data_IF_552073027085
#
_entry.id   IF_552073027085
#
_cell.length_a   1.000
_cell.length_b   1.000
_cell.length_c   1.000
_cell.angle_alpha   90.00
_cell.angle_beta   90.00
_cell.angle_gamma   90.00
#
_symmetry.space_group_name_H-M   'P 1'
#
loop_
_entity.id
_entity.type
_entity.pdbx_description
1 polymer ?
#
# COMPACT_ATOMS: atom_id res chain seq x y z
N UNK A 1 -24.60 -14.45 6.44
CA UNK A 1 -25.20 -13.68 5.27
C UNK A 1 -24.34 -12.83 5.15
N UNK A 2 -23.94 -12.60 3.93
CA UNK A 2 -22.34 -11.25 3.77
C UNK A 2 -23.38 -9.99 4.39
N UNK A 3 -22.23 -9.30 5.11
CA UNK A 3 -22.30 -8.25 5.83
C UNK A 3 -22.43 -6.99 4.96
N UNK A 4 -21.52 -6.63 3.57
CA UNK A 4 -21.85 -6.14 2.37
C UNK A 4 -22.64 -6.73 1.33
N UNK A 5 -23.54 -5.49 1.00
CA UNK A 5 -24.33 -5.91 -0.61
C UNK A 5 -23.28 -5.07 -1.62
N UNK A 6 -23.64 -5.85 -2.75
CA UNK A 6 -22.55 -5.08 -4.11
C UNK A 6 -23.16 -4.05 -4.43
N UNK A 7 -21.63 -2.99 -4.65
CA UNK A 7 -21.79 -1.94 -4.97
C UNK A 7 -22.80 -1.57 -6.40
N UNK A 8 -24.02 -0.61 -6.35
CA UNK A 8 -24.34 -0.19 -7.62
C UNK A 8 -24.16 1.21 -8.12
N UNK A 9 -23.67 1.62 -7.17
CA UNK A 9 -23.38 3.51 -7.08
C UNK A 9 -21.43 3.59 -6.34
N UNK A 10 -21.43 5.12 -7.02
CA UNK A 10 -19.71 5.36 -5.96
C UNK A 10 -20.18 5.87 -5.13
N UNK A 11 -21.63 5.93 -4.27
CA UNK A 11 -22.16 6.34 -2.99
C UNK A 11 -22.02 4.77 -2.07
N UNK A 12 -22.36 3.55 -2.34
CA UNK A 12 -22.53 2.42 -2.10
C UNK A 12 -21.33 1.86 -1.69
N UNK A 13 -20.12 1.98 -2.98
CA UNK A 13 -18.83 2.07 -3.13
C UNK A 13 -18.17 2.63 -1.97
N UNK A 14 -18.06 3.52 -2.01
CA UNK A 14 -17.56 4.82 -0.58
C UNK A 14 -17.93 4.42 0.78
N UNK A 15 -19.37 3.75 0.94
CA UNK A 15 -20.18 3.30 2.10
C UNK A 15 -19.42 1.42 2.72
N UNK A 16 -19.25 0.79 1.47
CA UNK A 16 -18.73 -0.14 2.06
C UNK A 16 -16.90 -0.37 2.01
N UNK A 17 -15.97 0.64 1.32
CA UNK A 17 -15.01 1.02 1.75
C UNK A 17 -14.28 2.46 2.47
N UNK A 18 -15.18 2.45 3.64
CA UNK A 18 -14.94 3.58 4.14
C UNK A 18 -13.69 3.37 5.02
N UNK A 19 -13.24 4.77 4.96
CA UNK A 19 -11.56 4.84 5.35
C UNK A 19 -11.26 4.18 6.36
N UNK A 20 -10.58 3.60 6.84
CA UNK A 20 -9.98 2.77 8.30
C UNK A 20 -9.38 4.33 9.23
N UNK A 21 -8.79 4.60 8.83
CA UNK A 21 -8.11 6.11 9.04
C UNK A 21 -8.27 6.96 8.73
N UNK A 22 -9.60 7.39 9.38
CA UNK A 22 -9.81 9.10 8.84
C UNK A 22 -9.07 10.39 9.30
N UNK A 23 -8.78 11.04 8.55
CA UNK A 23 -8.12 12.33 8.73
C UNK A 23 -8.55 12.56 10.30
N UNK A 24 -7.66 12.98 11.12
CA UNK A 24 -7.63 13.85 12.35
C UNK A 24 -8.21 15.49 12.20
N UNK A 25 -9.19 15.91 12.28
CA UNK A 25 -10.03 17.42 12.87
C UNK A 25 -8.22 18.06 13.66
N UNK A 26 -8.72 19.23 14.06
CA UNK A 26 -7.46 20.02 14.62
C UNK A 26 -7.42 19.69 16.23
N UNK A 27 -9.02 19.52 16.99
CA UNK A 27 -9.33 18.97 18.40
C UNK A 27 -8.57 17.71 18.69
N UNK A 28 -8.95 16.94 17.93
CA UNK A 28 -8.10 15.43 17.79
C UNK A 28 -6.65 15.38 18.19
N UNK A 29 -6.12 16.21 17.05
CA UNK A 29 -4.33 16.07 16.71
C UNK A 29 -3.72 16.90 17.51
N UNK A 30 -4.40 17.75 18.66
CA UNK A 30 -3.89 18.40 19.54
C UNK A 30 -4.00 18.03 21.03
N UNK A 31 -5.35 17.03 20.74
CA UNK A 31 -5.49 16.50 22.38
C UNK A 31 -4.33 15.14 22.23
N UNK A 32 -4.29 14.34 21.10
CA UNK A 32 -3.35 13.24 20.89
C UNK A 32 -1.92 13.88 21.10
N UNK A 33 -1.37 14.74 19.76
CA UNK A 33 -0.33 14.93 20.22
C UNK A 33 0.26 15.40 21.87
N UNK A 34 -0.70 16.03 22.36
CA UNK A 34 -0.06 16.52 24.10
C UNK A 34 -0.12 14.77 24.58
N UNK A 35 -0.69 13.81 24.63
CA UNK A 35 -0.24 12.84 24.85
C UNK A 35 1.49 12.31 24.80
N UNK A 36 2.37 12.69 24.05
CA UNK A 36 3.65 12.18 23.34
C UNK A 36 4.19 12.72 24.92
N UNK A 37 5.38 11.59 25.24
CA UNK A 37 6.29 12.07 26.29
C UNK A 37 7.53 12.62 25.85
N UNK A 38 7.73 13.15 23.96
CA UNK A 38 8.56 13.38 23.76
C UNK A 38 10.17 12.97 24.68
N UNK A 39 10.31 11.70 24.08
CA UNK A 39 11.20 10.50 24.64
C UNK A 39 12.85 11.20 24.17
N UNK A 40 13.47 11.16 24.85
CA UNK A 40 15.16 11.44 24.13
C UNK A 40 15.91 10.35 23.51
N UNK A 41 15.76 9.00 23.64
CA UNK A 41 15.74 8.15 22.88
C UNK A 41 15.30 7.21 22.11
N UNK A 42 13.59 7.65 22.09
CA UNK A 42 12.57 8.03 20.92
C UNK A 42 12.43 6.53 20.28
N UNK A 43 11.87 5.21 20.61
CA UNK A 43 12.17 3.81 20.35
C UNK A 43 11.35 4.16 19.28
N UNK A 44 10.43 5.14 18.77
CA UNK A 44 9.63 5.22 17.62
C UNK A 44 10.68 5.43 16.61
N UNK A 45 11.26 6.51 16.48
CA UNK A 45 12.56 7.08 15.90
C UNK A 45 13.10 5.48 14.80
N UNK A 46 13.75 4.58 15.93
CA UNK A 46 14.73 3.53 15.75
C UNK A 46 14.02 2.56 15.04
N UNK A 47 12.47 2.41 15.44
CA UNK A 47 11.57 1.47 14.90
C UNK A 47 10.99 2.20 13.45
N UNK A 48 11.42 3.43 12.75
CA UNK A 48 10.97 3.79 11.48
C UNK A 48 11.76 4.08 10.89
N UNK A 49 11.39 3.56 9.50
CA UNK A 49 12.67 3.04 8.43
C UNK A 49 13.16 3.60 7.81
N UNK A 50 12.67 5.20 7.83
CA UNK A 50 13.55 6.34 7.41
C UNK A 50 13.69 7.34 8.63
N UNK A 51 13.90 6.96 10.17
CA UNK A 51 14.25 7.46 11.02
C UNK A 51 13.60 8.84 10.94
N UNK A 52 12.34 9.38 10.71
CA UNK A 52 11.57 10.36 10.76
C UNK A 52 11.59 10.98 12.46
N UNK A 53 11.97 11.92 12.52
CA UNK A 53 11.92 12.90 13.88
C UNK A 53 10.51 12.91 14.64
N UNK A 54 9.82 11.94 14.86
CA UNK A 54 8.29 11.59 15.13
C UNK A 54 8.18 12.68 16.52
N UNK A 55 8.99 12.75 17.59
CA UNK A 55 8.77 13.42 18.95
C UNK A 55 8.61 14.93 18.58
N UNK A 56 10.10 14.95 17.53
CA UNK A 56 9.78 16.38 17.15
C UNK A 56 8.48 16.72 16.21
N UNK A 57 8.07 16.36 15.16
CA UNK A 57 6.85 16.59 14.57
C UNK A 57 5.94 16.64 15.42
N UNK A 58 5.59 15.85 16.32
CA UNK A 58 4.05 15.78 17.27
C UNK A 58 4.52 17.03 18.63
N UNK A 59 6.11 17.51 18.34
CA UNK A 59 5.52 18.50 19.42
C UNK A 59 5.65 19.70 18.35
N UNK A 60 5.71 20.11 16.70
CA UNK A 60 5.44 21.15 16.45
C UNK A 60 3.94 21.07 16.13
N UNK A 61 3.45 20.18 16.03
CA UNK A 61 1.83 19.69 15.54
C UNK A 61 1.40 20.21 16.95
N UNK A 62 1.72 19.91 18.13
CA UNK A 62 1.24 20.46 19.76
C UNK A 62 1.38 22.05 19.44
N UNK A 63 2.55 22.51 18.96
CA UNK A 63 2.55 24.01 19.42
C UNK A 63 2.01 24.88 17.85
N UNK A 64 1.14 24.13 17.30
CA UNK A 64 0.67 24.52 15.94
C UNK A 64 1.77 25.66 15.30
N UNK A 65 2.82 24.55 15.48
CA UNK A 65 3.55 24.92 13.72
C UNK A 65 3.64 23.95 13.09
N UNK A 66 2.31 23.63 12.07
CA UNK A 66 2.17 22.49 11.58
C UNK A 66 3.46 22.22 10.31
N UNK A 67 3.41 23.41 9.58
CA UNK A 67 4.46 23.92 8.26
C UNK A 67 6.00 23.12 8.96
N UNK A 68 5.92 23.14 10.32
CA UNK A 68 7.48 22.72 10.22
C UNK A 68 7.42 20.92 10.62
N UNK A 69 5.88 20.97 11.15
CA UNK A 69 5.94 19.15 11.07
C UNK A 69 6.12 18.47 10.10
N UNK A 70 5.16 19.01 9.05
CA UNK A 70 5.39 18.41 7.52
C UNK A 70 6.55 18.87 7.36
N UNK A 71 7.54 19.64 7.10
CA UNK A 71 8.52 19.45 6.62
C UNK A 71 9.64 18.78 7.62
N UNK A 72 9.10 18.54 8.86
CA UNK A 72 10.11 17.57 9.57
C UNK A 72 10.07 15.97 9.09
N UNK A 73 8.74 15.69 8.56
CA UNK A 73 8.38 14.71 7.81
C UNK A 73 9.03 14.03 6.55
N UNK A 74 8.58 15.11 5.64
CA UNK A 74 9.17 15.03 4.33
C UNK A 74 11.11 15.40 3.96
N UNK A 75 11.72 15.89 4.81
CA UNK A 75 12.68 15.67 5.05
C UNK A 75 13.39 14.32 5.07
N UNK A 76 12.46 13.21 5.83
CA UNK A 76 12.81 12.02 6.14
C UNK A 76 12.33 11.65 4.81
N UNK A 77 11.21 11.28 4.70
CA UNK A 77 10.43 10.98 3.67
C UNK A 77 9.39 11.37 2.82
N UNK A 78 9.87 11.43 1.73
CA UNK A 78 9.01 12.25 0.40
C UNK A 78 7.41 11.75 -0.05
N UNK A 79 7.29 10.84 0.42
CA UNK A 79 6.40 10.33 0.48
C UNK A 79 5.08 10.05 1.85
N UNK A 80 5.75 11.22 2.62
CA UNK A 80 5.05 11.70 3.96
C UNK A 80 3.90 11.17 4.06
N UNK A 81 3.25 11.92 3.36
CA UNK A 81 1.35 11.98 3.56
C UNK A 81 0.98 10.21 3.30
N UNK A 82 1.66 9.95 2.44
CA UNK A 82 0.46 8.49 2.32
C UNK A 82 1.33 7.42 2.71
N UNK A 83 2.39 7.20 3.50
CA UNK A 83 3.28 6.89 4.62
C UNK A 83 2.45 6.81 5.78
N UNK A 84 1.99 7.64 5.83
CA UNK A 84 0.97 8.27 7.36
C UNK A 84 -0.21 7.18 7.30
N UNK A 85 -0.64 7.46 5.99
CA UNK A 85 -2.20 6.54 6.39
C UNK A 85 -1.88 5.02 5.83
N UNK A 86 -0.74 4.85 5.24
CA UNK A 86 -0.62 2.92 4.73
C UNK A 86 0.72 2.13 5.36
N UNK A 87 1.32 3.28 6.10
CA UNK A 87 1.89 2.44 6.94
C UNK A 87 1.70 1.35 8.06
N UNK A 88 2.56 0.52 8.18
CA UNK A 88 2.25 -0.45 9.57
C UNK A 88 2.40 -0.34 10.54
N UNK A 89 2.29 0.64 11.04
CA UNK A 89 2.34 1.29 12.14
C UNK A 89 2.72 0.89 13.40
N UNK A 90 1.60 -0.36 13.73
CA UNK A 90 1.62 -1.42 15.04
C UNK A 90 3.10 -1.98 14.99
N UNK A 91 3.18 -2.34 13.96
CA UNK A 91 4.49 -2.84 14.03
C UNK A 91 6.09 -2.29 14.19
N UNK A 92 5.83 -1.06 13.97
CA UNK A 92 6.84 0.23 13.55
C UNK A 92 6.87 0.70 14.79
N UNK A 93 6.62 2.10 14.48
CA UNK A 93 6.81 3.19 15.29
C UNK A 93 5.89 3.38 16.72
N UNK A 94 4.04 3.52 16.23
CA UNK A 94 3.65 2.64 16.98
C UNK A 94 3.33 1.46 17.78
N UNK A 95 3.86 0.70 17.50
CA UNK A 95 4.35 -0.44 18.11
C UNK A 95 5.71 -0.57 19.00
N UNK A 96 6.36 -0.05 18.80
CA UNK A 96 7.67 0.46 19.53
C UNK A 96 7.30 1.91 20.49
N UNK A 97 6.03 2.30 20.49
CA UNK A 97 5.93 3.09 21.52
C UNK A 97 5.98 2.60 23.27
N UNK A 98 6.29 3.58 23.82
CA UNK A 98 6.60 3.30 25.28
C UNK A 98 5.23 3.18 26.66
N UNK A 99 4.72 3.24 25.64
CA UNK A 99 2.95 3.60 26.37
C UNK A 99 2.57 1.75 26.46
N UNK A 100 3.02 1.00 25.16
CA UNK A 100 3.22 -0.06 25.39
C UNK A 100 3.01 -1.67 26.56
N UNK A 101 4.29 -0.28 26.49
CA UNK A 101 4.66 -0.70 27.99
C UNK A 101 3.87 -1.12 29.02
N UNK A 102 2.83 0.20 29.81
CA UNK A 102 1.95 0.48 30.43
C UNK A 102 1.04 0.39 30.26
N UNK A 103 0.45 -1.13 29.21
CA UNK A 103 -1.08 -1.04 28.85
C UNK A 103 -1.72 -0.06 28.04
N UNK A 104 -1.33 1.08 28.25
CA UNK A 104 -1.71 2.36 26.84
C UNK A 104 -1.62 2.24 26.07
N UNK A 105 -2.51 2.74 25.29
CA UNK A 105 -2.88 2.95 23.68
C UNK A 105 -1.81 3.89 23.15
N UNK A 106 -1.15 3.27 22.22
CA UNK A 106 0.11 3.97 21.37
C UNK A 106 -0.36 5.50 21.20
N UNK A 107 0.86 6.14 20.70
CA UNK A 107 0.33 7.51 20.24
C UNK A 107 -0.47 7.43 18.75
N UNK A 108 -1.22 7.94 18.19
CA UNK A 108 -1.72 7.17 16.88
C UNK A 108 -0.83 8.52 16.10
N UNK A 109 0.41 7.52 15.78
CA UNK A 109 1.91 8.58 15.09
C UNK A 109 1.75 8.67 13.41
N UNK A 110 1.11 7.45 12.81
CA UNK A 110 0.27 7.74 11.24
C UNK A 110 -0.60 8.56 11.42
N UNK A 111 -1.55 9.03 11.63
CA UNK A 111 -2.98 9.89 11.89
C UNK A 111 -2.28 11.20 12.15
N UNK A 112 -1.37 11.52 12.81
CA UNK A 112 -0.57 12.80 12.85
C UNK A 112 0.10 12.93 12.18
N UNK A 113 0.93 12.08 11.52
CA UNK A 113 1.77 12.54 10.62
C UNK A 113 1.29 12.70 9.16
N UNK A 114 -0.30 12.18 9.27
CA UNK A 114 -1.12 12.29 7.91
C UNK A 114 -1.99 13.73 8.12
N UNK A 115 -2.29 13.99 9.49
CA UNK A 115 -2.59 15.35 9.56
C UNK A 115 -1.96 16.61 9.33
N UNK A 116 -0.60 16.22 9.38
CA UNK A 116 0.34 17.69 8.81
C UNK A 116 0.08 17.81 7.63
N UNK A 117 1.00 17.01 7.37
CA UNK A 117 0.87 16.86 5.76
C UNK A 117 0.07 17.38 5.01
N UNK A 118 -0.96 16.57 5.31
CA UNK A 118 -2.12 17.11 4.45
C UNK A 118 -2.57 18.22 4.75
N UNK A 119 -2.32 19.03 5.98
CA UNK A 119 -2.73 20.53 6.02
C UNK A 119 -1.73 21.09 5.50
N UNK A 120 -0.80 20.70 5.41
CA UNK A 120 0.47 21.84 5.06
C UNK A 120 -0.08 21.84 3.40
N UNK A 121 -0.22 20.32 2.55
CA UNK A 121 -0.71 19.72 1.10
C UNK A 121 -1.77 20.90 0.59
N UNK A 122 -2.78 20.98 1.50
CA UNK A 122 -4.01 21.65 1.00
C UNK A 122 -3.68 23.45 1.44
N UNK A 123 -2.92 23.69 2.29
CA UNK A 123 -2.85 25.26 2.36
C UNK A 123 -1.62 25.45 0.70
N UNK A 124 -1.34 24.22 -0.28
CA UNK A 124 -0.34 25.16 -1.13
C UNK A 124 1.13 25.09 -0.20
N UNK A 125 1.72 24.77 0.93
CA UNK A 125 2.72 25.94 1.15
C UNK A 125 3.77 25.36 0.71
N UNK A 126 5.04 26.59 0.30
CA UNK A 126 5.98 26.43 -0.28
C UNK A 126 7.08 25.96 1.26
N UNK A 127 7.34 24.76 0.93
CA UNK A 127 8.69 23.85 1.91
C UNK A 127 9.70 23.32 1.13
N UNK A 128 9.54 23.28 -0.19
CA UNK A 128 11.09 22.70 -1.03
C UNK A 128 11.56 23.89 -1.60
N UNK A 129 13.07 23.51 -1.76
CA UNK A 129 13.62 24.25 -2.69
C UNK A 129 14.14 23.54 -3.71
N UNK A 130 13.92 23.49 -4.84
CA UNK A 130 15.20 22.87 -5.71
C UNK A 130 16.53 23.93 -5.67
N UNK A 131 17.81 23.20 -6.22
CA UNK A 131 18.98 23.25 -5.97
C UNK A 131 19.12 24.08 -7.22
N UNK A 132 20.48 24.91 -7.48
CA UNK A 132 20.86 25.84 -8.26
C UNK A 132 21.27 24.31 -9.34
N UNK A 133 21.05 24.59 -10.81
CA UNK A 133 21.01 23.90 -11.36
C UNK A 133 22.77 22.93 -11.93
N UNK A 134 22.78 22.16 -11.81
CA UNK A 134 23.83 21.63 -12.04
C UNK A 134 24.29 21.22 -13.82
N UNK A 135 23.40 21.49 -14.59
CA UNK A 135 23.32 20.85 -15.98
C UNK A 135 23.69 19.10 -16.47
N UNK A 136 23.01 18.63 -15.47
CA UNK A 136 22.86 17.41 -15.78
C UNK A 136 21.77 16.90 -15.47
N UNK A 137 20.89 15.48 -16.00
CA UNK A 137 20.03 15.09 -16.30
C UNK A 137 19.82 13.50 -15.76
N UNK A 138 18.99 13.69 -15.44
CA UNK A 138 18.38 12.09 -14.86
C UNK A 138 17.49 11.53 -15.25
N UNK A 139 17.52 10.08 -15.79
CA UNK A 139 16.25 9.28 -16.27
C UNK A 139 15.55 8.75 -15.01
N UNK A 140 14.13 8.52 -14.64
CA UNK A 140 14.12 7.51 -13.88
C UNK A 140 12.68 6.48 -14.62
N UNK A 141 12.68 5.27 -13.95
CA UNK A 141 11.99 4.29 -15.04
C UNK A 141 11.04 3.91 -14.00
N UNK A 142 10.01 4.34 -14.26
CA UNK A 142 8.76 4.03 -13.03
C UNK A 142 8.63 5.25 -11.99
N UNK A 143 6.88 5.43 -11.98
CA UNK A 143 6.89 6.94 -11.09
C UNK A 143 6.08 6.19 -10.07
N UNK A 144 6.66 4.79 -9.26
CA UNK A 144 6.23 4.53 -8.57
C UNK A 144 7.03 5.19 -6.91
N UNK A 145 6.53 4.45 -5.69
CA UNK A 145 7.27 5.59 -4.70
C UNK A 145 9.06 5.84 -4.52
N UNK A 146 9.34 5.11 -4.76
CA UNK A 146 11.07 4.93 -5.61
C UNK A 146 11.31 5.43 -6.16
N UNK A 147 10.83 5.93 -7.73
CA UNK A 147 11.00 7.04 -8.16
C UNK A 147 10.24 8.23 -8.12
N UNK A 148 9.36 8.48 -7.63
CA UNK A 148 9.03 10.00 -7.16
C UNK A 148 10.13 10.47 -5.63
N UNK A 149 10.64 9.51 -5.05
CA UNK A 149 11.17 9.57 -3.98
C UNK A 149 12.53 10.53 -4.65
N UNK A 150 13.48 9.54 -5.43
CA UNK A 150 14.42 9.75 -6.45
C UNK A 150 14.53 11.11 -7.31
N UNK A 151 13.37 10.93 -7.56
CA UNK A 151 12.95 12.86 -8.39
C UNK A 151 13.06 14.01 -7.60
N UNK A 152 12.59 13.57 -6.07
CA UNK A 152 12.51 14.94 -5.45
C UNK A 152 13.77 15.04 -5.18
N UNK A 153 14.83 14.00 -4.34
CA UNK A 153 15.53 14.57 -3.69
C UNK A 153 16.96 14.66 -5.03
N UNK A 154 16.70 14.13 -6.48
CA UNK A 154 17.32 14.82 -7.38
C UNK A 154 17.03 16.20 -7.75
N UNK A 155 15.84 16.83 -7.57
CA UNK A 155 15.52 17.79 -7.91
C UNK A 155 16.22 18.87 -6.71
N UNK A 156 15.96 18.57 -5.27
CA UNK A 156 16.99 19.23 -4.69
C UNK A 156 18.28 19.76 -4.94
N UNK A 157 18.65 18.46 -5.17
CA UNK A 157 20.65 18.63 -5.50
C UNK A 157 20.96 19.18 -6.65
N UNK A 158 20.12 19.82 -7.65
CA UNK A 158 19.74 20.89 -9.15
C UNK A 158 19.89 20.02 -10.09
N UNK A 159 19.40 18.31 -10.19
CA UNK A 159 19.71 17.64 -11.30
C UNK A 159 18.27 17.99 -12.03
N UNK A 160 18.06 17.74 -13.29
CA UNK A 160 17.11 18.01 -14.39
C UNK A 160 16.30 16.22 -14.38
N UNK A 161 15.15 16.20 -14.29
CA UNK A 161 14.51 15.12 -14.01
C UNK A 161 13.13 14.90 -14.63
N UNK A 162 13.50 13.73 -15.95
CA UNK A 162 12.46 12.74 -16.16
C UNK A 162 12.04 11.58 -15.79
N UNK A 163 11.02 11.73 -15.45
CA UNK A 163 10.52 10.26 -14.80
C UNK A 163 9.51 9.08 -16.06
N UNK A 164 9.91 8.44 -16.64
CA UNK A 164 9.05 7.38 -17.65
C UNK A 164 7.97 6.65 -16.63
N UNK A 165 6.77 6.75 -16.61
CA UNK A 165 5.69 5.60 -16.55
C UNK A 165 4.65 5.02 -18.38
N UNK A 166 4.83 3.70 -16.97
CA UNK A 166 4.49 2.83 -17.81
C UNK A 166 2.53 2.94 -18.10
N UNK A 167 2.21 3.67 -16.95
CA UNK A 167 0.29 3.74 -16.64
C UNK A 167 0.10 5.10 -16.67
N UNK A 168 -0.95 5.26 -16.58
CA UNK A 168 -2.20 6.23 -16.97
C UNK A 168 -2.02 7.50 -15.62
N UNK A 169 -0.76 7.21 -14.42
CA UNK A 169 -1.30 7.72 -13.27
C UNK A 169 0.22 7.30 -12.79
N UNK A 170 0.36 8.15 -11.33
CA UNK A 170 1.72 8.09 -10.87
C UNK A 170 1.54 7.25 -9.65
N UNK A 171 2.88 6.86 -8.63
CA UNK A 171 2.38 6.94 -7.00
C UNK A 171 2.47 4.58 -7.22
N UNK A 172 2.99 3.87 -8.58
CA UNK A 172 2.61 2.96 -8.49
C UNK A 172 1.52 1.95 -7.27
N UNK A 173 1.93 1.28 -6.71
CA UNK A 173 1.06 0.16 -5.77
C UNK A 173 0.52 1.42 -5.10
N UNK A 174 0.76 2.44 -4.96
CA UNK A 174 0.48 3.07 -4.07
C UNK A 174 -1.05 3.63 -4.35
N UNK A 175 -1.45 3.83 -5.37
CA UNK A 175 -2.87 4.24 -6.28
C UNK A 175 -3.35 2.53 -7.24
N UNK A 176 -2.03 1.59 -7.10
CA UNK A 176 -2.93 0.05 -8.09
C UNK A 176 -2.92 -0.44 -7.43
N UNK A 177 -2.64 -0.92 -5.94
CA UNK A 177 -1.83 -2.00 -4.83
C UNK A 177 -2.57 -2.14 -3.96
N UNK A 178 -3.15 -1.06 -3.49
CA UNK A 178 -3.59 -0.73 -1.95
C UNK A 178 -5.00 -0.55 -1.59
N UNK A 179 -5.47 -1.42 -1.18
CA UNK A 179 -7.04 -1.50 -0.81
C UNK A 179 -7.78 -0.02 -0.67
N UNK A 180 -8.69 0.34 -1.35
CA UNK A 180 -9.82 1.42 -1.19
C UNK A 180 -9.52 1.75 0.11
N UNK A 181 -10.00 1.26 1.10
CA UNK A 181 -10.47 1.29 2.48
C UNK A 181 -9.42 1.80 3.10
N UNK A 182 -7.93 1.79 2.90
CA UNK A 182 -6.46 2.31 3.54
C UNK A 182 -6.21 3.16 3.16
N UNK A 183 -6.12 3.71 1.66
CA UNK A 183 -5.72 5.34 1.24
C UNK A 183 -6.66 5.18 -0.39
N UNK A 184 -7.55 6.71 -0.83
CA UNK A 184 -7.51 7.16 -1.33
C UNK A 184 -6.78 7.33 -2.86
N UNK A 185 -7.19 7.42 -4.01
CA UNK A 185 -6.35 7.90 -5.30
C UNK A 185 -6.09 8.89 -5.14
N UNK A 186 -7.31 9.84 -4.78
CA UNK A 186 -7.08 11.41 -4.57
C UNK A 186 -6.22 11.55 -3.66
N UNK A 187 -5.98 11.01 -2.56
CA UNK A 187 -4.99 11.50 -1.29
C UNK A 187 -3.66 11.13 -1.65
N UNK A 188 -3.44 10.07 -3.04
CA UNK A 188 -2.33 9.57 -3.26
C UNK A 188 -1.64 11.06 -4.60
N UNK A 189 -2.62 10.85 -4.95
CA UNK A 189 -2.07 11.92 -6.55
C UNK A 189 -2.37 13.13 -6.03
N UNK A 190 -2.78 13.50 -4.83
CA UNK A 190 -2.78 14.92 -4.24
C UNK A 190 -1.14 15.84 -3.80
N UNK A 191 -0.75 13.94 -3.21
CA UNK A 191 0.16 14.27 -2.78
C UNK A 191 1.64 14.24 -4.08
N UNK A 192 1.40 13.46 -5.19
CA UNK A 192 2.61 13.74 -5.80
C UNK A 192 2.30 14.63 -6.81
N UNK A 193 1.53 15.47 -6.84
CA UNK A 193 1.32 16.54 -7.50
C UNK A 193 1.43 18.04 -6.50
N UNK A 194 1.41 17.57 -5.52
CA UNK A 194 2.01 18.87 -4.74
C UNK A 194 3.65 18.68 -4.37
N UNK A 195 4.14 17.56 -4.61
CA UNK A 195 5.67 17.18 -4.70
C UNK A 195 5.96 17.88 -5.98
N UNK A 196 5.58 17.49 -7.20
CA UNK A 196 5.66 17.99 -9.00
C UNK A 196 5.52 19.20 -8.63
N UNK A 197 4.56 19.64 -8.34
CA UNK A 197 4.51 21.22 -8.04
C UNK A 197 5.46 22.35 -7.72
N UNK A 198 5.81 21.94 -6.54
CA UNK A 198 7.31 22.53 -5.68
C UNK A 198 9.10 22.31 -6.70
N UNK A 199 8.64 21.22 -6.96
CA UNK A 199 10.16 19.89 -7.46
C UNK A 199 10.49 20.49 -8.84
N UNK A 200 9.08 20.28 -9.76
CA UNK A 200 9.20 21.12 -11.30
C UNK A 200 10.11 19.88 -11.81
N UNK A 201 10.16 18.45 -11.32
CA UNK A 201 10.14 17.13 -12.04
C UNK A 201 9.07 16.78 -13.25
N UNK A 202 9.60 16.09 -14.07
CA UNK A 202 8.47 16.11 -15.14
C UNK A 202 7.78 14.18 -15.24
N UNK A 203 7.04 13.97 -15.02
CA UNK A 203 6.34 12.28 -15.62
C UNK A 203 5.61 12.15 -17.01
N UNK A 204 6.06 11.33 -17.48
CA UNK A 204 5.57 11.23 -19.00
C UNK A 204 4.91 9.52 -19.26
N UNK A 205 3.79 9.98 -19.02
CA UNK A 205 2.73 8.68 -19.00
C UNK A 205 2.47 8.15 -20.22
N UNK A 206 2.14 6.78 -19.49
CA UNK A 206 2.06 5.72 -21.31
C UNK A 206 3.13 5.17 -21.76
N UNK A 207 4.62 5.27 -21.18
CA UNK A 207 5.89 5.34 -21.82
C UNK A 207 6.26 4.34 -20.72
N UNK A 208 6.20 2.77 -21.85
CA UNK A 208 7.25 1.33 -21.44
C UNK A 208 9.00 1.84 -21.97
N UNK A 209 10.19 1.39 -20.34
CA UNK A 209 11.10 1.10 -21.39
C UNK A 209 11.23 -0.51 -20.60
N UNK A 210 11.08 -1.15 -21.80
CA UNK A 210 11.43 -2.39 -21.50
C UNK A 210 12.21 -3.19 -22.06
N UNK A 211 12.62 -2.36 -23.27
CA UNK A 211 13.86 -3.08 -24.19
C UNK A 211 15.31 -2.23 -23.93
N UNK A 212 16.27 -3.20 -24.43
CA UNK A 212 17.47 -2.73 -24.50
C UNK A 212 18.08 -1.32 -25.55
N UNK A 213 17.11 -1.29 -26.56
CA UNK A 213 17.37 0.02 -27.19
C UNK A 213 17.00 0.95 -26.80
N UNK A 214 15.84 1.23 -25.98
CA UNK A 214 15.16 1.96 -25.11
C UNK A 214 16.19 2.56 -23.92
N UNK A 215 16.74 1.67 -23.60
CA UNK A 215 17.75 1.68 -22.19
C UNK A 215 18.79 2.66 -23.12
N UNK A 216 19.64 1.98 -24.31
CA UNK A 216 20.55 2.64 -24.64
C UNK A 216 20.18 4.03 -25.21
N UNK A 217 18.85 4.27 -25.50
CA UNK A 217 18.46 5.69 -26.07
C UNK A 217 18.17 6.52 -25.05
N UNK A 218 18.16 6.06 -23.38
CA UNK A 218 18.40 6.97 -22.36
C UNK A 218 19.99 7.63 -22.55
N UNK A 219 20.86 6.37 -22.16
CA UNK A 219 21.98 6.62 -22.06
C UNK A 219 22.86 7.44 -22.62
N UNK A 220 22.02 7.98 -24.08
CA UNK A 220 22.27 8.99 -24.84
C UNK A 220 22.04 10.18 -24.36
N UNK A 221 21.03 10.00 -23.85
CA UNK A 221 20.52 11.86 -23.16
C UNK A 221 20.67 11.86 -21.87
N UNK A 222 20.81 10.92 -20.89
CA UNK A 222 20.96 11.14 -19.80
C UNK A 222 22.07 10.86 -18.90
N UNK A 223 22.70 11.48 -17.51
CA UNK A 223 23.81 11.73 -17.53
C UNK A 223 23.49 10.42 -16.28
N UNK A 224 22.18 9.74 -15.87
CA UNK A 224 22.41 8.43 -14.65
C UNK A 224 21.10 8.26 -15.52
N UNK A 225 20.59 6.64 -15.03
CA UNK A 225 19.40 6.49 -15.19
C UNK A 225 19.45 5.29 -13.89
N UNK A 226 18.20 6.15 -13.54
CA UNK A 226 16.87 4.84 -11.93
C UNK A 226 16.42 4.04 -12.23
N UNK A 227 16.01 2.87 -11.41
CA UNK A 227 15.23 2.00 -12.21
C UNK A 227 14.22 1.75 -10.79
N UNK A 228 12.98 2.23 -11.03
CA UNK A 228 12.04 2.14 -9.69
C UNK A 228 11.00 1.58 -10.57
N UNK A 229 10.94 0.43 -11.28
CA UNK A 229 10.22 -0.14 -12.30
C UNK A 229 9.05 -1.17 -10.78
N UNK A 230 9.48 -1.61 -9.86
CA UNK A 230 8.88 -2.34 -8.90
C UNK A 230 8.93 -3.86 -8.97
N UNK A 231 8.17 -4.66 -8.10
CA UNK A 231 8.03 -6.51 -8.22
C UNK A 231 6.93 -6.70 -9.36
N UNK A 232 6.19 -5.66 -10.20
CA UNK A 232 5.38 -6.61 -11.35
C UNK A 232 3.89 -6.98 -11.07
N UNK A 233 3.99 -8.30 -11.75
CA UNK A 233 2.43 -8.71 -11.70
C UNK A 233 2.83 -10.32 -10.68
N UNK A 234 1.31 -10.56 -10.42
CA UNK A 234 1.52 -11.43 -9.52
C UNK A 234 1.60 -12.95 -9.37
N UNK A 235 2.68 -13.71 -8.74
CA UNK A 235 3.06 -15.20 -8.88
C UNK A 235 2.14 -15.55 -9.34
N UNK A 236 2.87 -16.88 -10.62
CA UNK A 236 1.76 -18.18 -10.33
C UNK A 236 2.24 -18.81 -9.56
N UNK A 237 1.00 -19.63 -9.35
CA UNK A 237 0.72 -21.05 -8.64
C UNK A 237 1.50 -22.00 -9.56
N UNK A 238 2.09 -22.44 -11.03
CA UNK A 238 1.96 -23.49 -11.66
C UNK A 238 1.20 -24.95 -11.66
N UNK A 239 -0.10 -24.22 -11.22
CA UNK A 239 -1.12 -25.87 -10.92
C UNK A 239 -2.15 -25.92 -12.50
N UNK A 240 -2.41 -27.00 -11.99
CA UNK A 240 -3.30 -27.32 -13.63
C UNK A 240 -4.94 -26.43 -13.60
N UNK A 241 -4.75 -25.61 -14.52
CA UNK A 241 -5.98 -24.87 -14.92
C UNK A 241 -5.96 -23.26 -14.60
N UNK A 242 -4.97 -22.70 -13.75
CA UNK A 242 -4.71 -21.49 -13.53
C UNK A 242 -4.71 -20.48 -14.48
N UNK A 243 -5.31 -20.83 -15.83
CA UNK A 243 -4.99 -20.37 -17.12
C UNK A 243 -6.62 -20.13 -17.67
N UNK A 244 -7.62 -20.67 -16.90
CA UNK A 244 -9.18 -20.38 -17.14
C UNK A 244 -9.68 -19.45 -16.72
N UNK A 245 -10.41 -18.90 -17.46
CA UNK A 245 -11.39 -17.21 -16.91
C UNK A 245 -11.98 -17.45 -15.91
N UNK A 246 -11.68 -16.92 -15.10
CA UNK A 246 -12.21 -15.90 -13.74
C UNK A 246 -10.80 -16.03 -12.95
N UNK A 247 -9.70 -16.69 -12.98
CA UNK A 247 -8.51 -17.25 -12.05
C UNK A 247 -7.72 -15.86 -12.57
N UNK A 248 -7.69 -15.03 -11.58
CA UNK A 248 -6.77 -13.40 -12.03
C UNK A 248 -5.77 -13.27 -10.63
N UNK A 249 -4.63 -12.97 -11.03
CA UNK A 249 -4.10 -12.11 -9.65
C UNK A 249 -4.52 -11.19 -8.84
N UNK A 250 -4.16 -11.52 -7.28
CA UNK A 250 -4.47 -10.17 -6.60
C UNK A 250 -4.04 -8.72 -6.69
N UNK A 251 -3.13 -8.60 -6.97
CA UNK A 251 -2.42 -6.99 -7.43
C UNK A 251 -3.42 -6.87 -8.75
N UNK A 252 -3.48 -7.53 -9.54
CA UNK A 252 -4.39 -7.48 -10.87
C UNK A 252 -5.97 -7.03 -10.57
N UNK A 253 -6.57 -7.74 -9.36
CA UNK A 253 -8.15 -7.79 -9.19
C UNK A 253 -7.86 -5.93 -8.22
N UNK A 254 -7.02 -6.10 -7.48
CA UNK A 254 -6.97 -5.22 -6.53
C UNK A 254 -7.00 -3.92 -7.76
N UNK A 255 -5.65 -3.49 -8.51
CA UNK A 255 -6.01 -2.55 -9.56
C UNK A 255 -7.19 -2.50 -9.98
N UNK A 256 -7.90 -3.03 -10.84
CA UNK A 256 -8.90 -3.12 -11.74
C UNK A 256 -10.01 -2.59 -10.42
N UNK A 257 -10.21 -3.09 -9.49
CA UNK A 257 -11.04 -2.36 -8.45
C UNK A 257 -10.68 -0.86 -7.73
N UNK A 258 -9.04 -0.72 -7.92
CA UNK A 258 -9.09 0.81 -7.38
C UNK A 258 -9.50 2.03 -8.88
N UNK A 259 -9.45 1.60 -10.30
CA UNK A 259 -9.73 2.11 -11.37
C UNK A 259 -11.07 1.99 -11.77
N UNK A 260 -11.99 0.93 -11.29
CA UNK A 260 -13.36 0.58 -11.73
C UNK A 260 -14.82 1.02 -10.55
N UNK A 261 -14.05 0.79 -9.21
CA UNK A 261 -14.82 0.88 -8.42
C UNK A 261 -15.81 0.36 -8.69
N UNK A 262 -17.33 0.35 -8.46
CA UNK A 262 -18.46 -0.07 -7.90
C UNK A 262 -18.79 -0.69 -9.98
N UNK A 263 -17.79 -0.60 -10.97
CA UNK A 263 -18.40 -1.08 -12.03
C UNK A 263 -17.78 -2.83 -12.50
N UNK A 264 -16.84 -3.04 -11.56
CA UNK A 264 -16.40 -4.41 -11.54
C UNK A 264 -17.64 -5.45 -10.83
N UNK A 265 -17.29 -6.49 -11.33
CA UNK A 265 -18.35 -7.36 -10.83
C UNK A 265 -16.85 -8.59 -10.19
N UNK A 266 -17.99 -9.19 -8.68
CA UNK A 266 -17.01 -9.71 -8.72
C UNK A 266 -18.16 -11.15 -8.20
N UNK A 267 -18.11 -12.48 -8.45
CA UNK A 267 -18.84 -13.52 -8.41
C UNK A 267 -19.67 -14.08 -6.72
N UNK A 268 -20.46 -14.35 -6.68
CA UNK A 268 -21.25 -15.16 -5.46
C UNK A 268 -19.89 -15.28 -4.27
N UNK A 269 -19.04 -16.54 -5.10
CA UNK A 269 -18.30 -17.03 -4.66
C UNK A 269 -16.67 -16.78 -4.82
N UNK A 270 -16.43 -16.25 -3.90
CA UNK A 270 -14.55 -16.07 -4.52
C UNK A 270 -13.68 -16.89 -3.07
N UNK A 271 -12.42 -17.63 -4.18
CA UNK A 271 -11.59 -18.26 -3.20
C UNK A 271 -10.09 -17.41 -3.22
N UNK A 272 -9.50 -16.88 -2.36
CA UNK A 272 -8.36 -16.39 -2.51
C UNK A 272 -7.00 -16.86 -1.87
N UNK A 273 -6.37 -17.15 -2.21
CA UNK A 273 -4.92 -18.14 -2.19
C UNK A 273 -3.81 -17.40 -1.85
N UNK A 274 -3.62 -17.43 -0.42
CA UNK A 274 -2.44 -16.68 0.12
C UNK A 274 -2.59 -16.49 1.22
N UNK A 275 -1.27 -15.83 1.76
CA UNK A 275 -1.33 -15.58 3.45
C UNK A 275 -0.21 -14.40 3.86
N UNK A 276 -0.24 -13.57 2.78
CA UNK A 276 0.23 -12.51 2.43
C UNK A 276 -0.60 -10.96 3.27
N UNK A 277 -0.29 -10.03 3.23
CA UNK A 277 -1.02 -8.53 3.53
C UNK A 277 -2.15 -8.73 2.23
N UNK A 278 -1.50 -8.92 0.48
CA UNK A 278 -2.23 -8.64 -0.66
C UNK A 278 -3.55 -9.41 -0.77
N UNK A 279 -3.25 -10.77 -0.14
CA UNK A 279 -4.33 -11.64 0.06
C UNK A 279 -5.30 -11.43 0.99
N UNK A 280 -4.82 -10.63 1.73
CA UNK A 280 -5.98 -9.93 2.99
C UNK A 280 -6.95 -9.07 2.28
N UNK A 281 -5.95 -8.05 2.05
CA UNK A 281 -6.71 -7.01 0.92
C UNK A 281 -7.32 -7.75 -0.30
N UNK A 282 -7.32 -8.27 -1.19
CA UNK A 282 -8.17 -9.11 -2.48
C UNK A 282 -9.31 -9.61 -1.37
N UNK A 283 -9.02 -10.79 -0.70
CA UNK A 283 -10.31 -11.25 0.31
C UNK A 283 -11.04 -10.14 1.07
N UNK A 284 -11.18 -9.38 1.46
CA UNK A 284 -11.59 -8.05 2.28
C UNK A 284 -12.49 -7.68 1.06
N UNK A 285 -11.48 -7.01 0.27
CA UNK A 285 -12.16 -6.14 -1.25
C UNK A 285 -13.18 -7.23 -1.69
N UNK A 286 -12.91 -8.62 -1.83
CA UNK A 286 -14.30 -9.48 -2.63
C UNK A 286 -15.57 -9.81 -1.81
N UNK A 287 -15.40 -9.56 -0.40
CA UNK A 287 -15.93 -9.75 0.49
C UNK A 287 -17.19 -8.28 0.78
N UNK A 288 -16.58 -6.81 0.61
CA UNK A 288 -17.04 -5.22 0.40
C UNK A 288 -17.24 -5.17 -0.70
N UNK A 289 -17.26 -5.90 -1.98
CA UNK A 289 -17.70 -5.88 -3.48
C UNK A 289 -19.21 -6.90 -3.34
N UNK A 290 -19.00 -7.13 -2.10
CA UNK A 290 -20.56 -8.12 -2.00
C UNK A 290 -20.79 -9.58 -2.77
N UNK A 291 -19.31 -10.04 -2.83
CA UNK A 291 -19.04 -11.99 -2.49
C UNK A 291 -19.78 -12.19 -1.57
N UNK A 292 -21.02 -13.45 -1.77
CA UNK A 292 -21.53 -14.22 -1.09
C UNK A 292 -20.76 -15.04 0.11
N UNK A 293 -20.13 -15.74 -0.35
CA UNK A 293 -18.72 -16.75 0.15
C UNK A 293 -17.61 -16.18 -0.39
N UNK A 294 -16.29 -15.52 0.70
CA UNK A 294 -15.00 -15.43 0.42
C UNK A 294 -14.69 -16.30 1.64
N UNK A 295 -13.67 -17.20 0.90
CA UNK A 295 -12.64 -18.19 1.34
C UNK A 295 -11.25 -17.35 0.95
N UNK A 296 -10.55 -17.63 1.97
CA UNK A 296 -8.82 -16.95 2.30
C UNK A 296 -8.36 -18.73 2.72
N UNK A 297 -7.64 -19.05 1.46
CA UNK A 297 -7.38 -20.29 1.58
C UNK A 297 -5.42 -20.01 1.50
N UNK A 298 -4.93 -20.94 2.75
CA UNK A 298 -2.96 -20.90 3.10
C UNK A 298 -3.03 -21.90 3.06
N UNK A 299 -1.72 -22.45 2.66
CA UNK A 299 -1.11 -23.77 2.89
C UNK A 299 -0.47 -24.06 4.30
N UNK A 300 -0.49 -23.48 5.34
CA UNK A 300 0.21 -23.53 6.24
C UNK A 300 -0.84 -23.03 7.59
N UNK A 301 -0.83 -23.37 8.90
CA UNK A 301 -1.59 -22.44 9.91
C UNK A 301 -1.49 -21.09 9.93
N UNK A 302 -2.40 -20.31 10.74
CA UNK A 302 -2.43 -19.06 10.91
C UNK A 302 -1.23 -18.71 11.46
N UNK A 303 -1.04 -18.88 12.50
CA UNK A 303 0.53 -18.55 13.36
C UNK A 303 1.99 -18.55 12.18
N UNK A 304 1.60 -19.15 10.63
CA UNK A 304 2.32 -19.12 9.94
C UNK A 304 2.38 -18.43 8.94
N UNK A 305 1.41 -17.72 9.01
CA UNK A 305 1.21 -16.13 8.00
C UNK A 305 1.97 -15.25 8.29
N UNK A 306 1.92 -14.79 6.86
CA UNK A 306 3.16 -13.59 6.99
C UNK A 306 2.33 -12.75 6.82
N UNK A 307 1.04 -12.42 6.79
CA UNK A 307 0.50 -11.36 6.54
C UNK A 307 0.65 -10.47 8.43
N UNK A 308 0.23 -9.77 8.40
CA UNK A 308 -0.27 -8.83 9.95
C UNK A 308 -1.48 -9.36 10.51
N UNK A 309 -1.22 -9.61 12.27
CA UNK A 309 -2.44 -10.12 12.53
C UNK A 309 -3.78 -9.16 12.13
N UNK A 310 -3.36 -7.91 12.56
CA UNK A 310 -4.91 -6.50 12.41
C UNK A 310 -5.36 -6.71 11.13
N UNK A 311 -4.64 -7.17 9.70
CA UNK A 311 -4.91 -7.30 8.46
C UNK A 311 -5.51 -8.08 8.46
N UNK A 312 -4.95 -9.85 8.94
CA UNK A 312 -5.97 -10.94 8.84
C UNK A 312 -7.45 -10.62 10.05
N UNK A 313 -7.85 -9.78 11.02
CA UNK A 313 -8.54 -9.77 11.57
C UNK A 313 -9.62 -8.53 10.90
N UNK A 314 -9.39 -7.66 10.35
CA UNK A 314 -9.79 -6.90 9.08
C UNK A 314 -10.66 -7.37 7.93
N UNK A 315 -10.24 -8.58 7.37
CA UNK A 315 -10.43 -9.30 6.40
C UNK A 315 -11.53 -10.48 6.93
N UNK A 316 -11.42 -10.90 7.94
CA UNK A 316 -12.77 -12.05 9.45
C UNK A 316 -13.53 -11.00 9.34
N UNK A 317 -13.64 -9.56 9.88
CA UNK A 317 -14.49 -8.57 9.71
C UNK A 317 -14.85 -8.14 8.99
N UNK A 318 -14.68 -8.57 7.84
CA UNK A 318 -15.06 -8.25 6.36
C UNK A 318 -16.12 -9.68 5.86
N UNK A 319 -16.09 -10.47 6.78
CA UNK A 319 -16.66 -11.91 6.86
C UNK A 319 -16.26 -12.95 5.82
N UNK A 320 -15.17 -12.62 5.58
CA UNK A 320 -13.73 -13.58 5.34
C UNK A 320 -13.65 -14.94 5.70
N UNK A 321 -14.14 -16.63 5.22
CA UNK A 321 -13.81 -17.43 5.77
C UNK A 321 -12.42 -17.91 6.00
N UNK A 322 -11.56 -18.47 6.70
CA UNK A 322 -10.22 -19.32 6.21
C UNK A 322 -10.43 -20.22 5.95
N UNK A 323 -9.58 -21.07 5.38
CA UNK A 323 -9.41 -22.09 5.06
C UNK A 323 -7.78 -22.88 5.24
N UNK A 324 -7.60 -22.76 6.37
CA UNK A 324 -5.60 -23.48 7.02
C UNK A 324 -5.38 -24.48 6.93
N UNK A 325 -4.11 -24.98 6.51
CA UNK A 325 -3.19 -26.18 6.04
C UNK A 325 -3.99 -27.32 4.76
N UNK A 326 -4.47 -26.02 3.53
CA UNK A 326 -5.01 -26.36 2.42
C UNK A 326 -3.73 -25.87 0.98
N UNK A 327 -2.99 -26.34 0.67
CA UNK A 327 -2.48 -26.30 -0.39
C UNK A 327 -3.40 -26.47 -1.93
N UNK A 328 -3.55 -25.75 -2.35
CA UNK A 328 -4.17 -25.45 -4.23
C UNK A 328 -3.35 -26.71 -5.17
N UNK A 329 -4.09 -27.34 -5.81
CA UNK A 329 -3.95 -28.59 -6.61
C UNK A 329 -4.15 -28.97 -8.20
N UNK A 330 -4.97 -27.96 -8.10
CA UNK A 330 -6.21 -27.87 -9.51
C UNK A 330 -7.05 -26.79 -9.41
N UNK A 331 -7.17 -26.20 -10.28
CA UNK A 331 -8.90 -25.62 -10.67
C UNK A 331 -9.14 -25.95 -11.81
N UNK A 332 -10.92 -26.38 -11.31
CA UNK A 332 -11.29 -27.08 -12.03
C UNK A 332 -12.32 -26.11 -12.61
N UNK A 333 -13.34 -26.51 -14.09
CA UNK A 333 -14.06 -26.31 -15.09
C UNK A 333 -13.73 -26.60 -15.99
N UNK A 334 -14.85 -26.24 -16.88
CA UNK A 334 -15.39 -26.26 -18.44
C UNK A 334 -15.31 -24.96 -18.60
N UNK A 335 -13.28 -24.28 -19.25
CA UNK A 335 -13.39 -23.50 -19.55
C UNK A 335 -13.32 -21.77 -18.90
N UNK A 336 -13.69 -21.86 -17.80
CA UNK A 336 -13.95 -21.24 -16.21
C UNK A 336 -13.77 -21.60 -15.48
N UNK A 337 -13.58 -20.86 -14.29
CA UNK A 337 -13.35 -21.90 -13.35
C UNK A 337 -15.12 -22.13 -12.45
N UNK A 338 -14.82 -22.73 -11.49
CA UNK A 338 -16.01 -23.39 -11.23
C UNK A 338 -15.50 -24.04 -9.76
N UNK A 339 -14.67 -24.46 -9.45
CA UNK A 339 -14.12 -24.14 -8.45
C UNK A 339 -12.02 -25.16 -7.87
N UNK A 340 -12.05 -24.68 -6.89
CA UNK A 340 -10.63 -25.44 -6.62
C UNK A 340 -10.35 -26.73 -5.65
N UNK A 341 -9.58 -27.74 -5.87
CA UNK A 341 -8.84 -28.49 -5.33
C UNK A 341 -8.03 -28.49 -4.33
N UNK A 342 -7.95 -28.86 -3.48
CA UNK A 342 -7.14 -28.72 -2.55
C UNK A 342 -6.78 -29.70 -1.68
N UNK A 343 -5.44 -29.89 -1.71
CA UNK A 343 -4.58 -30.72 -0.54
C UNK A 343 -4.41 -30.58 1.01
N UNK A 344 -4.21 -31.51 1.79
CA UNK A 344 -4.28 -31.40 3.52
C UNK A 344 -2.82 -30.92 3.40
N UNK A 345 -2.08 -30.13 4.26
CA UNK A 345 -0.93 -30.15 4.08
C UNK A 345 -0.63 -30.09 6.16
N UNK A 346 0.71 -30.49 6.52
CA UNK A 346 0.84 -30.35 7.67
C UNK A 346 2.67 -30.45 7.82
N UNK A 347 3.08 -29.83 9.07
CA UNK A 347 4.07 -29.77 9.01
C UNK A 347 4.78 -30.93 9.99
N UNK A 348 6.12 -31.56 9.03
CA UNK A 348 6.42 -33.03 9.60
C UNK A 348 8.11 -32.59 9.63
N UNK A 349 8.57 -32.95 11.06
CA UNK A 349 10.07 -32.58 10.65
C UNK A 349 10.35 -31.17 10.30
N UNK A 350 9.54 -29.92 10.70
CA UNK A 350 10.08 -28.88 10.11
C UNK A 350 9.77 -28.90 8.58
N UNK A 351 9.13 -29.32 7.83
CA UNK A 351 8.56 -29.31 6.22
C UNK A 351 7.71 -29.06 5.90
N UNK A 352 7.06 -28.61 5.27
CA UNK A 352 5.39 -28.56 4.55
C UNK A 352 5.39 -30.15 3.85
N UNK A 353 4.38 -30.56 4.19
CA UNK A 353 4.15 -31.61 3.66
C UNK A 353 2.96 -31.93 2.81
N UNK A 354 2.50 -32.25 1.86
CA UNK A 354 1.02 -32.21 1.17
C UNK A 354 1.34 -33.95 1.13
N UNK A 355 -0.48 -34.17 1.49
CA UNK A 355 -1.49 -35.58 1.87
C UNK A 355 -2.22 -34.92 0.44
N UNK A 356 -1.60 -35.91 -0.75
CA UNK A 356 -2.33 -35.91 -2.09
C UNK A 356 -3.70 -37.18 -1.49
N UNK A 357 -3.56 -37.78 -0.84
CA UNK A 357 -5.27 -38.57 -0.96
C UNK A 357 -6.01 -37.67 0.07
N UNK A 358 -6.27 -36.61 0.76
CA UNK A 358 -6.10 -36.32 1.56
C UNK A 358 -6.75 -34.57 1.16
N UNK A 359 -7.79 -34.49 -0.20
CA UNK A 359 -8.15 -33.68 -0.76
C UNK A 359 -9.81 -33.15 -0.66
N UNK A 360 -9.81 -31.48 -0.89
CA UNK A 360 -11.20 -30.50 -0.57
C UNK A 360 -11.38 -30.12 -1.58
N UNK A 361 -12.60 -30.04 -1.84
CA UNK A 361 -13.27 -29.55 -3.54
C UNK A 361 -14.56 -28.38 -2.64
#
# INVERSE_FOLDING_TARGET
MAEYRRPTTEAEFNKNFKQKNPLMNDTEAYYESSRCLFCYDAPCIQACPTSIDIPLFIKQIHTDNITGASKTIFDANWLGNACGIVCPTGVLCEGACVYNHQDVPPIQIGRLQNYATNKTIDAGKEIFKTGEPNGKKIAIIGAGPAGIACASEARVLGYDVDIFEAKEKPSGLTVYGIAPYKITNEEVLKEVDYLQSQLGFNIIYNTVIDTTSAIKKLEQKYDAIFLGVGLGKTATLQIEGEDKKGVIGAVEFIEELRMKHHQIKVPEKVVVIGGGNTAMDAASEAARMGAEETILAYRNSKEKMGAYGFEYDLAISAGVNSLFNATPIAIVGNGSVEGVKFAKTEMIEGKLQTDMNNTLS
#
